data_IF_108214965388
#
_entry.id   IF_108214965388
#
_cell.length_a   1.000
_cell.length_b   1.000
_cell.length_c   1.000
_cell.angle_alpha   90.00
_cell.angle_beta   90.00
_cell.angle_gamma   90.00
#
_symmetry.space_group_name_H-M   'P 1'
#
loop_
_entity.id
_entity.type
_entity.pdbx_description
1 polymer ?
#
# COMPACT_ATOMS: atom_id res chain seq x y z
N UNK A 1 -22.87 68.65 3.99
CA UNK A 1 -23.26 67.73 2.67
C UNK A 1 -22.36 66.66 3.44
N UNK A 2 -23.40 65.93 3.59
CA UNK A 2 -23.22 64.98 4.87
C UNK A 2 -22.84 63.77 3.72
N UNK A 3 -22.01 62.74 3.14
CA UNK A 3 -21.58 61.91 2.46
C UNK A 3 -21.64 60.91 3.43
N UNK A 4 -22.55 59.73 2.77
CA UNK A 4 -22.76 58.43 4.18
C UNK A 4 -22.19 57.50 3.79
N UNK A 5 -21.17 56.88 4.60
CA UNK A 5 -20.26 56.06 4.76
C UNK A 5 -20.54 54.42 3.95
N UNK A 6 -21.94 54.32 3.10
CA UNK A 6 -22.08 53.17 2.13
C UNK A 6 -21.21 54.03 0.48
N UNK A 7 -21.36 54.90 0.61
CA UNK A 7 -21.06 55.43 -0.89
C UNK A 7 -19.91 55.00 -1.30
N UNK A 8 -18.56 54.42 -0.19
CA UNK A 8 -17.41 54.53 -0.28
C UNK A 8 -16.88 52.84 -0.41
N UNK A 9 -18.13 51.80 -0.22
CA UNK A 9 -17.67 50.60 -0.06
C UNK A 9 -18.10 49.61 -1.52
N UNK A 10 -18.63 50.25 -2.96
CA UNK A 10 -18.46 49.58 -4.09
C UNK A 10 -17.33 49.99 -5.15
N UNK A 11 -16.29 50.06 -4.77
CA UNK A 11 -15.22 50.42 -5.48
C UNK A 11 -13.63 50.10 -5.27
N UNK A 12 -13.57 49.35 -4.68
CA UNK A 12 -12.70 48.61 -4.24
C UNK A 12 -12.32 47.45 -3.80
N UNK A 13 -13.19 46.95 -4.96
CA UNK A 13 -13.01 45.04 -4.91
C UNK A 13 -11.94 45.35 -6.40
N UNK A 14 -10.28 45.64 -5.78
CA UNK A 14 -8.92 44.56 -6.29
C UNK A 14 -8.02 45.30 -5.48
N UNK A 15 -7.16 44.32 -5.33
CA UNK A 15 -5.78 44.55 -4.53
C UNK A 15 -5.82 44.28 -2.87
N UNK A 16 -5.99 43.04 -1.86
CA UNK A 16 -4.81 42.96 -1.21
C UNK A 16 -5.08 41.44 -1.05
N UNK A 17 -3.66 41.36 -0.69
CA UNK A 17 -2.82 40.02 -0.78
C UNK A 17 -3.67 38.96 0.00
N UNK A 18 -3.92 37.39 -0.29
CA UNK A 18 -4.22 36.57 0.51
C UNK A 18 -2.79 36.14 0.84
N UNK A 19 -2.22 35.67 1.78
CA UNK A 19 -1.16 35.04 2.32
C UNK A 19 -2.02 33.25 1.67
N UNK A 20 -1.55 32.66 0.59
CA UNK A 20 -1.99 31.45 0.82
C UNK A 20 -1.57 30.59 1.58
N UNK A 21 -2.59 30.17 2.77
CA UNK A 21 -2.45 28.96 3.46
C UNK A 21 -1.91 27.98 2.93
N UNK A 22 -0.67 27.51 2.91
CA UNK A 22 0.01 26.13 2.62
C UNK A 22 -0.80 25.10 2.63
N UNK A 23 -1.24 24.73 1.04
CA UNK A 23 -2.03 23.19 1.40
C UNK A 23 -1.30 22.09 1.85
N UNK A 24 -1.78 21.85 3.46
CA UNK A 24 -1.41 20.43 3.83
C UNK A 24 -2.47 19.74 3.80
N UNK A 25 -1.82 18.58 2.83
CA UNK A 25 -2.67 17.47 2.87
C UNK A 25 -3.88 16.94 3.46
N UNK A 26 -4.78 17.46 3.99
CA UNK A 26 -5.56 17.48 4.81
C UNK A 26 -6.10 16.14 5.43
N UNK A 27 -6.02 15.99 6.71
CA UNK A 27 -6.17 14.81 7.57
C UNK A 27 -7.01 13.95 6.64
N UNK A 28 -8.06 14.60 6.20
CA UNK A 28 -9.38 13.29 5.98
C UNK A 28 -9.15 12.67 4.79
N UNK A 29 -7.97 12.72 3.59
CA UNK A 29 -7.96 11.52 3.01
C UNK A 29 -7.03 10.63 3.43
N UNK A 30 -6.01 10.78 4.63
CA UNK A 30 -5.45 9.81 5.29
C UNK A 30 -6.72 9.01 6.02
N UNK A 31 -7.74 9.78 6.70
CA UNK A 31 -8.89 9.68 7.51
C UNK A 31 -9.76 7.85 6.55
N UNK A 32 -9.96 8.54 5.29
CA UNK A 32 -10.88 7.89 4.24
C UNK A 32 -10.28 6.62 3.92
N UNK A 33 -8.75 6.30 3.86
CA UNK A 33 -7.74 5.30 3.90
C UNK A 33 -8.12 4.35 5.11
N UNK A 34 -8.10 5.00 5.96
CA UNK A 34 -8.17 4.13 7.40
C UNK A 34 -9.78 3.92 7.69
N UNK A 35 -10.60 4.19 6.83
CA UNK A 35 -12.13 3.63 7.01
C UNK A 35 -12.21 2.50 6.09
N UNK A 36 -11.47 2.40 4.71
CA UNK A 36 -11.58 1.42 3.71
C UNK A 36 -10.65 0.64 4.18
N UNK A 37 -9.97 0.00 5.25
CA UNK A 37 -9.26 -0.90 5.91
C UNK A 37 -10.47 -1.70 7.40
N UNK A 38 -11.21 -0.21 7.52
CA UNK A 38 -12.05 -0.42 8.99
C UNK A 38 -13.11 -1.84 8.21
N UNK A 39 -13.63 -1.53 6.97
CA UNK A 39 -15.28 -2.16 6.48
C UNK A 39 -14.79 -3.43 6.08
N UNK A 40 -13.62 -4.03 5.80
CA UNK A 40 -12.80 -5.46 5.61
C UNK A 40 -13.13 -6.11 6.70
N UNK A 41 -13.34 -6.12 8.40
CA UNK A 41 -12.85 -6.07 9.59
C UNK A 41 -14.13 -6.93 9.99
N UNK A 42 -15.30 -6.47 9.82
CA UNK A 42 -16.66 -6.79 10.94
C UNK A 42 -17.51 -8.08 10.84
N UNK A 43 -17.00 -8.84 9.37
CA UNK A 43 -17.47 -10.62 9.00
C UNK A 43 -16.62 -11.63 10.23
N UNK A 44 -15.52 -11.31 10.70
CA UNK A 44 -14.91 -12.38 11.26
C UNK A 44 -15.08 -12.70 13.20
N UNK A 45 -16.00 -12.40 13.30
CA UNK A 45 -16.47 -13.13 14.53
C UNK A 45 -17.40 -14.09 14.90
N UNK A 46 -17.17 -15.60 14.86
CA UNK A 46 -17.26 -16.22 16.09
C UNK A 46 -16.70 -17.94 15.88
N UNK A 47 -16.87 -18.46 16.83
CA UNK A 47 -16.47 -20.30 17.16
C UNK A 47 -15.06 -20.88 17.11
N UNK A 48 -14.53 -20.70 17.97
CA UNK A 48 -13.33 -22.06 18.57
C UNK A 48 -14.60 -23.81 19.04
N UNK A 49 -13.92 -24.55 18.31
CA UNK A 49 -14.71 -25.83 18.69
C UNK A 49 -13.70 -26.91 18.51
N UNK A 50 -12.92 -27.21 19.79
CA UNK A 50 -12.19 -28.62 20.12
C UNK A 50 -12.52 -29.77 19.29
N UNK A 51 -11.69 -30.55 18.48
CA UNK A 51 -10.93 -32.01 18.82
C UNK A 51 -10.31 -32.79 18.09
N UNK A 52 -9.19 -33.26 18.17
CA UNK A 52 -8.37 -34.84 17.80
C UNK A 52 -7.92 -35.49 16.53
N UNK A 53 -6.81 -35.41 16.13
CA UNK A 53 -5.29 -36.78 16.16
C UNK A 53 -5.48 -37.38 15.33
N UNK A 54 -4.19 -37.86 15.14
CA UNK A 54 -3.92 -38.94 14.57
C UNK A 54 -3.56 -39.36 13.11
N UNK A 55 -2.68 -39.83 12.45
CA UNK A 55 -1.53 -40.33 12.81
C UNK A 55 -0.59 -40.67 10.68
N UNK A 56 0.19 -40.72 10.32
CA UNK A 56 1.28 -41.11 9.92
C UNK A 56 0.89 -41.63 8.46
N UNK A 57 2.00 -40.84 7.53
CA UNK A 57 2.37 -42.12 6.24
C UNK A 57 3.52 -41.30 5.29
N UNK A 58 4.51 -41.68 5.74
CA UNK A 58 6.05 -41.98 4.78
C UNK A 58 5.44 -41.93 2.88
N UNK A 59 6.04 -41.26 2.59
CA UNK A 59 6.31 -41.03 0.97
C UNK A 59 7.34 -40.73 0.26
N UNK A 60 8.66 -40.71 0.46
CA UNK A 60 9.59 -40.05 -0.17
C UNK A 60 9.67 -40.61 -1.40
N UNK A 61 10.51 -40.14 -2.49
CA UNK A 61 10.95 -40.66 -3.83
C UNK A 61 9.44 -40.77 -5.06
N UNK A 62 9.43 -39.47 -5.24
CA UNK A 62 9.78 -39.39 -7.14
C UNK A 62 9.42 -38.14 -7.49
N UNK A 63 10.58 -36.85 -7.16
CA UNK A 63 10.56 -36.29 -8.41
C UNK A 63 12.20 -35.97 -8.36
N UNK A 64 12.39 -37.02 -8.96
CA UNK A 64 13.99 -36.78 -9.77
C UNK A 64 13.43 -36.68 -11.44
N UNK A 65 14.14 -36.15 -12.08
CA UNK A 65 13.89 -35.33 -13.61
C UNK A 65 12.14 -34.80 -13.96
N UNK A 66 12.04 -33.52 -14.28
CA UNK A 66 11.93 -32.55 -14.70
C UNK A 66 12.79 -31.35 -14.22
N UNK A 67 13.20 -30.39 -14.37
CA UNK A 67 13.35 -29.00 -14.54
C UNK A 67 13.78 -28.45 -12.99
N UNK A 68 15.27 -29.19 -12.63
CA UNK A 68 15.74 -28.37 -11.69
C UNK A 68 16.19 -26.48 -12.63
N UNK A 69 15.40 -25.64 -12.63
CA UNK A 69 15.64 -24.63 -12.93
C UNK A 69 16.70 -24.15 -11.62
N UNK A 70 17.61 -24.17 -11.78
CA UNK A 70 18.68 -23.78 -10.72
C UNK A 70 17.70 -22.47 -10.19
N UNK A 71 17.50 -22.69 -8.59
CA UNK A 71 17.28 -21.76 -7.67
C UNK A 71 18.93 -21.18 -7.22
N UNK A 72 19.08 -20.59 -8.70
CA UNK A 72 19.72 -18.75 -8.06
C UNK A 72 18.34 -18.41 -7.38
N UNK A 73 19.34 -17.74 -5.80
CA UNK A 73 18.02 -17.55 -5.35
C UNK A 73 17.52 -16.04 -5.53
N UNK A 74 16.06 -16.10 -6.15
CA UNK A 74 16.25 -14.85 -6.61
C UNK A 74 16.05 -13.75 -5.23
N UNK A 75 16.85 -13.19 -5.10
CA UNK A 75 17.13 -12.71 -3.68
C UNK A 75 16.00 -11.23 -3.62
N UNK A 76 15.33 -10.88 -4.95
CA UNK A 76 14.89 -9.70 -4.88
C UNK A 76 13.46 -10.25 -5.31
N UNK A 77 12.81 -11.49 -5.15
CA UNK A 77 11.33 -11.47 -4.91
C UNK A 77 10.65 -11.86 -3.80
N UNK A 78 9.37 -11.81 -4.23
CA UNK A 78 8.16 -11.44 -3.39
C UNK A 78 8.21 -11.98 -1.76
N UNK A 79 9.01 -13.00 -1.71
CA UNK A 79 9.24 -13.87 -0.98
C UNK A 79 10.25 -13.23 0.20
N UNK A 80 11.49 -12.32 -0.59
CA UNK A 80 12.21 -11.10 0.29
C UNK A 80 11.38 -9.91 0.88
N UNK A 81 10.05 -9.66 0.50
CA UNK A 81 9.54 -8.27 0.96
C UNK A 81 8.22 -9.41 1.85
N UNK A 82 8.12 -10.56 1.79
CA UNK A 82 7.06 -10.89 2.99
C UNK A 82 6.71 -10.39 4.42
N UNK A 83 5.90 -9.41 4.81
CA UNK A 83 5.80 -9.25 6.21
C UNK A 83 5.58 -10.31 7.23
N UNK A 84 4.75 -11.34 7.22
CA UNK A 84 5.18 -12.67 7.81
C UNK A 84 5.79 -14.00 6.50
N UNK A 85 6.67 -14.34 7.22
CA UNK A 85 7.46 -15.83 6.29
C UNK A 85 6.23 -17.14 5.95
N UNK A 86 5.50 -17.07 7.10
CA UNK A 86 4.69 -18.37 7.45
C UNK A 86 3.53 -17.88 6.19
N UNK A 87 3.09 -17.15 5.84
CA UNK A 87 2.52 -16.59 4.78
C UNK A 87 2.70 -17.60 3.69
N UNK A 88 3.94 -17.70 2.79
CA UNK A 88 3.87 -18.46 1.92
C UNK A 88 3.53 -19.65 1.85
N UNK A 89 2.85 -20.22 2.59
CA UNK A 89 2.70 -22.14 3.24
C UNK A 89 1.64 -21.85 3.74
N UNK A 90 1.24 -20.97 3.96
CA UNK A 90 -0.72 -20.91 4.61
C UNK A 90 -1.78 -21.26 3.20
N UNK A 91 -2.37 -22.62 3.48
CA UNK A 91 -3.52 -23.20 2.34
C UNK A 91 -4.47 -21.70 2.31
N UNK A 92 -5.16 -21.19 1.40
CA UNK A 92 -6.57 -20.37 0.96
C UNK A 92 -7.35 -20.92 1.67
N UNK A 93 -7.72 -19.56 2.41
CA UNK A 93 -9.00 -19.84 3.14
C UNK A 93 -9.89 -19.07 2.46
N UNK A 94 -10.98 -20.16 2.07
CA UNK A 94 -12.29 -19.49 1.66
C UNK A 94 -13.10 -19.08 2.80
N UNK A 95 -13.57 -18.06 2.71
CA UNK A 95 -14.56 -17.23 3.86
C UNK A 95 -16.00 -17.32 2.87
N UNK A 96 -17.50 -17.60 3.50
CA UNK A 96 -18.72 -17.40 2.53
C UNK A 96 -18.67 -15.94 3.38
N UNK A 97 -19.69 -15.05 2.49
CA UNK A 97 -20.35 -13.88 3.52
C UNK A 97 -21.60 -13.72 2.88
N UNK A 98 -22.91 -13.82 3.66
CA UNK A 98 -24.48 -13.35 3.50
C UNK A 98 -24.93 -11.95 3.60
N UNK A 99 -24.94 -11.51 2.60
CA UNK A 99 -25.02 -9.95 2.64
C UNK A 99 -26.70 -9.94 2.44
N UNK A 100 -27.20 -9.36 4.02
CA UNK A 100 -28.49 -9.22 4.36
C UNK A 100 -29.13 -8.35 3.44
N UNK A 101 -30.25 -8.21 2.58
CA UNK A 101 -30.77 -7.64 2.01
C UNK A 101 -31.08 -5.95 2.04
N UNK A 102 -30.12 -5.28 1.29
CA UNK A 102 -30.50 -3.84 1.67
C UNK A 102 -31.88 -3.52 2.27
N UNK A 103 -32.09 -2.33 3.53
CA UNK A 103 -33.19 -1.56 3.94
C UNK A 103 -33.61 -0.89 2.95
N UNK A 104 -33.94 -1.19 1.59
CA UNK A 104 -34.81 -0.12 0.83
C UNK A 104 -36.04 -1.14 0.02
N UNK A 105 -36.86 -0.67 -0.02
CA UNK A 105 -37.81 -1.39 -1.23
C UNK A 105 -37.85 -1.23 -2.72
N UNK A 106 -36.86 -1.64 -2.97
CA UNK A 106 -36.65 -1.67 -4.41
C UNK A 106 -36.84 -3.06 -5.32
N UNK A 107 -37.86 -3.63 -6.29
CA UNK A 107 -38.03 -4.79 -6.86
C UNK A 107 -37.31 -6.12 -6.71
N UNK A 108 -37.86 -6.49 -5.54
CA UNK A 108 -38.66 -7.76 -6.73
C UNK A 108 -37.36 -9.47 -6.93
N UNK A 109 -36.15 -9.25 -5.92
CA UNK A 109 -35.45 -10.38 -6.45
C UNK A 109 -35.07 -10.94 -4.86
N UNK A 110 -35.94 -11.90 -4.22
CA UNK A 110 -35.44 -12.72 -3.24
C UNK A 110 -34.24 -13.60 -3.62
N UNK A 111 -33.21 -12.78 -3.83
CA UNK A 111 -31.73 -13.79 -4.02
C UNK A 111 -30.96 -13.64 -3.21
N UNK A 112 -30.55 -14.31 -2.22
CA UNK A 112 -29.12 -13.89 -0.94
C UNK A 112 -28.19 -14.86 -1.97
N UNK A 113 -27.39 -13.33 -2.35
CA UNK A 113 -26.60 -13.89 -3.08
C UNK A 113 -25.20 -14.39 -2.41
N UNK A 114 -24.37 -15.93 -2.33
CA UNK A 114 -23.82 -16.42 -0.92
C UNK A 114 -22.54 -15.70 -2.32
N UNK A 115 -22.06 -14.36 -1.67
CA UNK A 115 -20.86 -13.95 -1.92
C UNK A 115 -19.63 -15.28 -1.31
N UNK A 116 -18.63 -15.63 -1.95
CA UNK A 116 -17.26 -16.56 -1.48
C UNK A 116 -16.24 -15.55 -1.65
N UNK A 117 -15.83 -15.16 -0.56
CA UNK A 117 -14.46 -14.16 -0.33
C UNK A 117 -13.22 -14.89 -0.57
N UNK A 118 -12.37 -15.16 -1.62
CA UNK A 118 -11.05 -16.12 -1.16
C UNK A 118 -10.31 -14.96 0.21
N UNK A 119 -10.53 -15.18 1.06
CA UNK A 119 -9.39 -14.47 1.78
C UNK A 119 -8.24 -15.12 1.76
N UNK A 120 -7.73 -14.18 1.03
CA UNK A 120 -6.11 -14.40 0.85
C UNK A 120 -5.25 -12.92 1.16
N UNK A 121 -4.61 -13.47 2.57
CA UNK A 121 -4.11 -11.85 3.26
C UNK A 121 -2.28 -12.47 3.11
N UNK A 122 -1.90 -11.85 1.72
CA UNK A 122 -0.31 -11.74 2.23
C UNK A 122 0.07 -10.70 1.95
N UNK A 123 0.78 -9.84 2.85
CA UNK A 123 1.22 -9.02 3.06
C UNK A 123 2.85 -8.95 2.77
N UNK A 124 2.79 -7.59 2.20
CA UNK A 124 4.11 -7.61 1.76
C UNK A 124 4.51 -5.69 2.06
N UNK A 125 5.89 -5.88 2.09
CA UNK A 125 6.92 -4.70 3.04
C UNK A 125 7.12 -3.95 1.40
N UNK A 126 6.73 -2.72 1.51
CA UNK A 126 7.05 -1.65 0.10
C UNK A 126 8.49 -0.75 0.07
N UNK A 127 9.22 -0.91 1.40
CA UNK A 127 10.21 -0.11 2.13
C UNK A 127 11.92 -0.96 2.08
N UNK A 128 11.56 -2.25 1.37
CA UNK A 128 13.11 -2.93 1.16
C UNK A 128 13.01 -4.52 1.66
N UNK A 129 13.99 -5.18 1.00
CA UNK A 129 14.00 -6.46 1.34
C UNK A 129 14.41 -7.25 3.00
N UNK A 130 14.25 -8.43 3.21
CA UNK A 130 14.13 -8.67 4.24
C UNK A 130 15.12 -8.54 5.27
N UNK A 131 16.33 -8.11 5.07
CA UNK A 131 18.02 -8.12 5.44
C UNK A 131 17.84 -6.63 5.58
N UNK A 132 17.33 -5.27 5.42
CA UNK A 132 17.29 -4.31 5.69
C UNK A 132 16.37 -4.11 6.72
N UNK A 133 16.79 -2.62 7.38
CA UNK A 133 16.60 -2.22 8.82
C UNK A 133 15.39 -1.55 8.16
N UNK A 134 14.88 -1.15 7.21
CA UNK A 134 13.48 -0.70 7.20
C UNK A 134 12.11 -1.93 7.17
N UNK A 135 12.58 -2.93 6.29
CA UNK A 135 11.72 -3.89 6.28
C UNK A 135 11.47 -4.78 8.15
N UNK A 136 12.40 -4.32 8.62
CA UNK A 136 12.49 -5.37 9.86
C UNK A 136 11.74 -4.23 10.87
N UNK A 137 11.94 -2.85 10.55
CA UNK A 137 11.12 -2.12 11.11
C UNK A 137 9.57 -2.09 10.94
N UNK A 138 9.09 -2.13 9.73
CA UNK A 138 8.09 -2.11 9.44
C UNK A 138 7.53 -3.68 9.67
N UNK A 139 7.91 -4.97 9.69
CA UNK A 139 7.63 -6.13 10.43
C UNK A 139 7.09 -6.02 11.62
N UNK A 140 8.17 -5.51 12.36
CA UNK A 140 8.04 -5.33 13.86
C UNK A 140 6.67 -4.00 14.08
N UNK A 141 6.29 -3.11 13.52
CA UNK A 141 5.16 -2.45 13.73
C UNK A 141 4.10 -3.25 13.38
N UNK A 142 4.26 -3.62 12.09
CA UNK A 142 2.53 -4.33 11.83
C UNK A 142 2.22 -5.61 12.92
N UNK A 143 3.32 -6.33 13.43
CA UNK A 143 3.13 -7.15 14.29
C UNK A 143 2.97 -6.53 15.79
N UNK A 144 3.17 -5.51 15.95
CA UNK A 144 2.76 -4.99 17.03
C UNK A 144 1.25 -4.35 17.03
N UNK A 145 0.70 -3.88 15.87
CA UNK A 145 -0.59 -3.57 15.20
C UNK A 145 -1.75 -4.61 15.45
N UNK A 146 -0.87 -5.96 14.63
CA UNK A 146 -2.45 -7.23 14.76
C UNK A 146 -2.06 -7.58 16.18
N UNK A 147 -1.66 -6.92 17.34
CA UNK A 147 -1.76 -7.29 18.92
C UNK A 147 -2.44 -6.27 19.75
N UNK A 148 -2.07 -4.76 18.74
CA UNK A 148 -2.55 -3.72 19.64
C UNK A 148 -4.11 -3.45 19.29
N UNK A 149 -4.78 -3.17 20.50
CA UNK A 149 -6.21 -2.22 20.52
C UNK A 149 -6.90 -3.47 19.45
N UNK A 150 -7.21 -4.64 19.68
CA UNK A 150 -7.80 -5.39 19.19
C UNK A 150 -9.25 -5.79 19.24
N UNK A 151 -9.47 -5.31 20.21
CA UNK A 151 -11.07 -4.89 21.08
C UNK A 151 -11.66 -2.86 20.33
N UNK A 152 -10.83 -2.42 19.77
CA UNK A 152 -10.86 -0.77 19.27
C UNK A 152 -11.14 -0.35 20.23
N UNK A 153 -11.30 -0.27 21.51
CA UNK A 153 -12.01 0.62 22.66
C UNK A 153 -11.03 1.90 22.71
N UNK A 154 -9.40 1.63 22.17
CA UNK A 154 -8.74 2.91 22.19
C UNK A 154 -9.02 3.98 21.29
N UNK A 155 -9.08 3.35 19.86
CA UNK A 155 -9.59 4.10 18.94
C UNK A 155 -10.74 4.52 18.80
N UNK A 156 -11.89 3.80 19.82
CA UNK A 156 -13.38 4.66 19.33
C UNK A 156 -13.18 5.74 20.72
N UNK A 157 -12.40 5.37 21.62
CA UNK A 157 -12.61 6.68 22.65
C UNK A 157 -11.47 7.55 22.39
N UNK A 158 -10.72 7.75 21.42
CA UNK A 158 -10.06 9.15 20.66
C UNK A 158 -11.02 9.56 19.67
N UNK A 159 -11.94 8.19 18.88
CA UNK A 159 -12.56 9.17 17.87
C UNK A 159 -11.53 9.73 16.44
N UNK A 160 -12.22 10.55 15.60
CA UNK A 160 -11.66 10.81 14.50
C UNK A 160 -11.17 12.51 14.92
N UNK A 161 -10.50 13.21 15.50
CA UNK A 161 -10.45 14.16 16.01
C UNK A 161 -8.70 14.29 16.19
N UNK A 162 -8.08 15.49 15.74
CA UNK A 162 -6.43 15.60 15.90
C UNK A 162 -6.07 15.06 17.17
N UNK A 163 -5.15 14.89 17.20
CA UNK A 163 -4.57 14.04 18.35
C UNK A 163 -3.11 14.88 18.91
N UNK A 164 -2.25 15.12 19.92
CA UNK A 164 -1.01 15.07 20.36
C UNK A 164 -0.57 14.78 19.73
N UNK A 165 -0.16 14.07 19.02
CA UNK A 165 0.71 13.00 18.20
C UNK A 165 0.66 12.93 16.64
N UNK A 166 -0.20 14.28 15.63
CA UNK A 166 -0.44 14.68 14.78
C UNK A 166 0.95 14.77 14.26
N UNK A 167 1.80 15.43 15.02
CA UNK A 167 2.52 16.42 14.22
C UNK A 167 4.33 15.92 13.95
N UNK A 168 4.27 14.77 15.33
CA UNK A 168 5.31 14.31 15.01
C UNK A 168 5.21 12.53 14.36
N UNK A 169 4.27 11.87 14.86
CA UNK A 169 3.66 10.66 14.26
C UNK A 169 2.44 10.43 13.59
N UNK A 170 2.04 11.17 12.50
CA UNK A 170 0.98 11.68 11.34
C UNK A 170 0.99 10.68 10.60
N UNK A 171 2.37 10.21 10.08
CA UNK A 171 2.84 9.18 9.26
C UNK A 171 2.28 7.86 9.52
N UNK A 172 2.43 7.82 10.64
CA UNK A 172 2.12 6.09 11.44
C UNK A 172 1.05 5.75 12.08
N UNK A 173 0.25 6.34 11.29
CA UNK A 173 -1.80 6.34 12.59
C UNK A 173 -1.65 6.22 13.61
N UNK A 174 -0.85 7.30 14.85
CA UNK A 174 -0.42 6.74 16.21
C UNK A 174 -1.27 7.71 16.81
N UNK A 175 -2.46 7.18 17.45
CA UNK A 175 -3.23 7.57 18.45
C UNK A 175 -3.23 7.54 19.58
N UNK A 176 -2.11 7.16 20.32
CA UNK A 176 -2.35 6.41 21.86
C UNK A 176 -0.29 6.76 22.50
N UNK A 177 -0.13 7.21 23.28
CA UNK A 177 1.24 7.21 24.28
C UNK A 177 2.32 5.89 23.79
N UNK A 178 1.15 4.29 24.25
CA UNK A 178 1.86 3.36 23.45
C UNK A 178 2.16 3.20 22.10
N UNK A 179 1.71 3.29 21.57
CA UNK A 179 1.86 3.58 20.09
C UNK A 179 3.45 4.65 19.32
N UNK A 180 3.53 5.70 20.40
CA UNK A 180 4.52 6.94 20.18
C UNK A 180 5.59 6.36 20.62
N UNK A 181 5.42 5.68 21.79
CA UNK A 181 6.65 4.83 22.91
C UNK A 181 7.07 4.00 21.65
N UNK A 182 6.26 2.63 20.50
CA UNK A 182 6.31 2.17 20.02
C UNK A 182 7.50 2.41 18.89
N UNK A 183 7.29 3.48 18.17
CA UNK A 183 7.48 3.88 16.99
C UNK A 183 8.91 4.30 17.36
N UNK A 184 8.81 5.18 18.70
CA UNK A 184 10.18 5.74 19.31
C UNK A 184 11.21 4.35 19.44
N UNK A 185 10.62 3.20 20.08
CA UNK A 185 11.76 2.25 20.28
C UNK A 185 12.11 1.71 18.72
N UNK A 186 11.30 1.16 17.78
CA UNK A 186 11.50 1.08 16.13
C UNK A 186 12.45 1.92 15.85
N UNK A 187 12.45 2.53 15.91
CA UNK A 187 13.53 3.91 15.28
C UNK A 187 14.78 3.83 15.85
N UNK A 188 14.83 3.90 17.45
CA UNK A 188 15.85 3.97 18.03
C UNK A 188 16.58 2.28 17.55
N UNK A 189 16.07 1.19 17.57
CA UNK A 189 16.39 -0.04 17.43
C UNK A 189 17.41 -0.33 16.02
N UNK A 190 16.36 0.41 14.77
CA UNK A 190 16.32 0.31 13.83
C UNK A 190 17.54 1.53 13.09
N UNK A 191 18.07 2.57 14.26
CA UNK A 191 18.81 3.04 13.29
C UNK A 191 18.43 3.84 12.69
N UNK A 192 17.32 4.49 12.49
CA UNK A 192 16.18 4.81 11.32
C UNK A 192 15.36 6.77 11.82
N UNK A 193 15.37 7.39 10.99
CA UNK A 193 14.52 8.31 11.30
C UNK A 193 12.84 8.53 11.04
N UNK A 194 12.11 9.46 11.45
CA UNK A 194 10.99 9.37 10.97
C UNK A 194 10.90 10.75 10.31
N UNK A 195 9.72 10.08 9.21
CA UNK A 195 8.77 11.21 8.20
C UNK A 195 9.06 12.31 8.47
N UNK A 196 9.08 13.15 7.44
CA UNK A 196 9.48 14.44 7.73
C UNK A 196 7.59 15.77 7.37
N UNK A 197 7.23 16.60 6.95
CA UNK A 197 6.41 16.60 6.71
C UNK A 197 5.59 16.09 5.45
N UNK A 198 4.63 16.07 5.25
CA UNK A 198 3.67 15.28 4.39
C UNK A 198 3.41 16.56 3.67
N UNK A 199 3.41 16.35 2.10
CA UNK A 199 2.93 17.64 1.17
C UNK A 199 2.18 16.74 0.28
N UNK A 200 0.62 17.68 -0.51
CA UNK A 200 0.15 17.55 -1.68
C UNK A 200 1.41 17.45 -2.58
N UNK A 201 1.37 16.32 -4.02
CA UNK A 201 2.30 15.60 -4.83
C UNK A 201 1.47 15.98 -6.00
N UNK A 202 0.15 17.04 -6.79
CA UNK A 202 0.42 16.99 -7.94
C UNK A 202 1.48 16.85 -8.85
N UNK A 203 1.37 15.95 -10.25
CA UNK A 203 2.59 15.75 -10.68
C UNK A 203 3.21 17.30 -10.96
N UNK A 204 3.18 17.99 -11.03
CA UNK A 204 4.52 19.31 -11.60
C UNK A 204 4.71 19.46 -10.10
N UNK A 205 4.20 19.75 -8.92
CA UNK A 205 5.11 19.80 -7.89
C UNK A 205 6.47 18.68 -7.48
N UNK A 206 5.99 16.98 -8.08
CA UNK A 206 6.84 16.46 -7.85
C UNK A 206 7.49 15.92 -9.11
N UNK A 207 7.33 16.22 -10.05
CA UNK A 207 8.50 16.35 -11.71
C UNK A 207 9.38 17.45 -11.08
N UNK A 208 8.70 18.41 -10.41
CA UNK A 208 9.68 19.84 -9.70
C UNK A 208 10.50 19.36 -9.16
N UNK A 209 10.33 18.29 -8.13
CA UNK A 209 11.07 18.29 -7.02
C UNK A 209 11.93 16.85 -7.18
N UNK A 210 11.36 15.73 -7.53
CA UNK A 210 12.32 14.48 -7.97
C UNK A 210 12.82 14.61 -9.63
N UNK A 211 12.19 15.03 -10.16
CA UNK A 211 11.84 14.94 -12.07
C UNK A 211 10.99 14.14 -12.31
N UNK A 212 10.99 13.86 -13.79
CA UNK A 212 9.99 13.30 -14.37
C UNK A 212 9.96 11.83 -14.05
N UNK A 213 8.71 11.05 -13.54
CA UNK A 213 8.93 9.73 -12.58
C UNK A 213 8.80 8.83 -13.65
N UNK A 214 7.98 8.43 -14.64
CA UNK A 214 7.25 8.16 -15.63
C UNK A 214 7.29 8.43 -16.98
N UNK A 215 7.60 7.64 -18.05
CA UNK A 215 6.79 8.13 -19.34
C UNK A 215 5.96 7.64 -19.71
N UNK A 216 5.16 8.94 -20.63
CA UNK A 216 3.48 8.12 -20.97
C UNK A 216 2.51 8.03 -19.93
N UNK A 217 2.89 8.81 -18.87
CA UNK A 217 1.99 8.29 -17.74
C UNK A 217 1.59 10.02 -16.71
N UNK A 218 0.50 9.97 -16.36
CA UNK A 218 -0.59 10.62 -15.44
C UNK A 218 -0.14 10.41 -14.47
N UNK A 219 -0.03 11.36 -13.39
CA UNK A 219 0.22 10.56 -11.53
C UNK A 219 0.14 11.62 -11.08
N UNK A 220 -0.55 11.60 -9.31
CA UNK A 220 -0.31 12.38 -8.48
C UNK A 220 -0.80 11.45 -6.87
N UNK A 221 -0.43 12.45 -5.94
CA UNK A 221 0.08 11.62 -4.76
C UNK A 221 0.47 12.78 -3.68
N UNK A 222 1.08 12.27 -2.78
CA UNK A 222 2.24 12.87 -2.10
C UNK A 222 3.54 12.63 -1.61
N UNK A 223 3.92 13.47 -0.67
CA UNK A 223 5.66 13.23 -0.75
C UNK A 223 6.28 13.80 0.56
N UNK A 224 7.14 13.19 1.11
CA UNK A 224 7.60 13.25 2.21
C UNK A 224 8.98 14.33 2.14
N UNK A 225 9.42 15.27 2.96
CA UNK A 225 10.54 15.99 3.24
C UNK A 225 11.50 15.16 2.93
N UNK A 226 11.94 14.25 3.61
CA UNK A 226 13.12 13.44 3.19
C UNK A 226 12.83 12.51 2.36
N UNK A 227 12.12 12.81 1.04
CA UNK A 227 12.33 12.22 -0.57
C UNK A 227 11.47 10.99 -0.64
N UNK A 228 10.64 10.07 0.37
CA UNK A 228 10.06 9.27 0.23
C UNK A 228 8.73 9.80 -0.64
N UNK A 229 7.80 9.04 -1.23
CA UNK A 229 6.26 9.86 -2.11
C UNK A 229 5.78 8.14 -2.21
N UNK A 230 5.15 8.71 -2.81
CA UNK A 230 3.68 7.84 -3.25
C UNK A 230 2.35 8.32 -4.14
N UNK A 231 2.75 7.94 -5.49
CA UNK A 231 1.58 8.26 -6.21
C UNK A 231 0.69 7.06 -6.78
N UNK A 232 -0.29 7.69 -6.93
CA UNK A 232 -1.49 6.98 -8.12
C UNK A 232 -1.26 7.30 -9.40
N UNK A 233 -1.71 6.78 -9.96
CA UNK A 233 -1.60 7.23 -11.89
C UNK A 233 -2.05 6.04 -12.79
N UNK A 234 -2.10 6.14 -14.20
CA UNK A 234 -2.42 5.69 -15.44
C UNK A 234 -1.30 5.44 -16.34
N UNK A 235 -1.18 4.76 -16.89
CA UNK A 235 -0.25 3.79 -17.79
C UNK A 235 -0.73 3.19 -18.80
N UNK A 236 -0.66 3.97 -19.91
CA UNK A 236 -1.98 3.74 -20.96
C UNK A 236 -3.63 3.03 -20.39
N UNK A 237 -3.60 1.71 -20.48
CA UNK A 237 -4.74 0.82 -19.82
C UNK A 237 -4.45 0.36 -18.74
N UNK A 238 -3.81 0.27 -17.47
CA UNK A 238 -3.04 0.24 -16.48
C UNK A 238 -3.21 1.20 -15.44
N UNK A 239 -4.07 1.04 -14.38
CA UNK A 239 -3.61 1.67 -13.20
C UNK A 239 -2.52 1.86 -12.40
N UNK A 240 -1.23 1.91 -11.84
CA UNK A 240 -0.75 1.71 -10.88
C UNK A 240 -0.77 2.50 -9.70
N UNK A 241 0.50 2.03 -8.83
CA UNK A 241 -0.03 2.81 -7.25
C UNK A 241 2.12 2.50 -7.13
N UNK A 242 2.82 3.89 -7.34
CA UNK A 242 4.34 3.82 -7.49
C UNK A 242 4.82 4.15 -6.06
N UNK A 243 4.95 3.85 -5.24
CA UNK A 243 6.14 4.34 -3.82
C UNK A 243 7.43 3.88 -3.76
N UNK A 244 7.87 5.35 -3.58
CA UNK A 244 9.52 5.30 -3.53
C UNK A 244 9.99 5.45 -2.01
N UNK A 245 10.49 4.85 -1.28
CA UNK A 245 10.77 4.91 0.12
C UNK A 245 12.93 4.98 0.36
N UNK A 246 12.74 6.56 1.14
CA UNK A 246 14.16 6.67 1.48
C UNK A 246 14.62 5.73 1.98
N UNK A 247 15.84 4.99 2.01
CA UNK A 247 16.45 4.42 2.65
C UNK A 247 17.32 5.00 3.91
N UNK A 248 17.02 4.71 5.28
CA UNK A 248 16.96 5.35 6.96
C UNK A 248 16.12 5.96 7.39
N UNK A 249 14.86 6.01 6.62
CA UNK A 249 13.68 6.64 6.74
C UNK A 249 12.68 5.48 7.53
N UNK A 250 11.82 5.41 8.67
CA UNK A 250 10.61 4.70 9.16
C UNK A 250 9.27 4.71 7.95
N UNK A 251 8.81 3.43 7.40
CA UNK A 251 7.69 3.62 6.76
C UNK A 251 7.28 2.46 7.17
N UNK A 252 6.04 2.55 7.24
CA UNK A 252 5.38 1.08 8.00
C UNK A 252 3.88 1.07 6.53
N UNK A 253 4.01 1.50 5.32
CA UNK A 253 2.93 1.14 4.09
C UNK A 253 3.42 -0.62 3.60
N UNK A 254 2.03 -1.17 3.89
CA UNK A 254 2.10 -2.51 3.32
C UNK A 254 1.31 -2.53 2.14
N UNK A 255 1.00 -4.26 1.29
CA UNK A 255 -0.03 -4.35 0.54
C UNK A 255 0.33 -5.53 0.70
N UNK A 256 -1.38 -5.81 0.68
CA UNK A 256 -2.15 -7.30 -0.13
C UNK A 256 -1.94 -7.68 -1.30
N UNK A 257 -1.22 -8.58 -1.22
CA UNK A 257 -0.95 -9.21 -2.66
C UNK A 257 -1.92 -10.37 -2.74
N UNK A 258 -2.64 -11.09 -2.05
CA UNK A 258 -3.57 -12.04 -2.21
C UNK A 258 -2.61 -13.17 -1.85
N UNK A 259 -2.40 -14.14 -2.80
CA UNK A 259 -1.90 -15.59 -2.39
C UNK A 259 -0.26 -15.17 -3.70
N UNK A 260 0.47 -15.22 -2.75
CA UNK A 260 2.17 -15.29 -3.33
C UNK A 260 2.14 -16.28 -4.20
N UNK A 261 1.53 -17.07 -4.42
CA UNK A 261 1.63 -18.72 -5.00
C UNK A 261 1.32 -18.36 -6.46
N UNK A 262 0.76 -17.34 -6.73
CA UNK A 262 0.10 -17.07 -8.24
C UNK A 262 0.73 -16.37 -8.90
N UNK A 263 1.93 -15.40 -8.17
CA UNK A 263 2.74 -15.30 -9.07
C UNK A 263 3.77 -15.91 -9.83
N UNK A 264 3.45 -15.12 -11.07
CA UNK A 264 5.18 -15.57 -12.09
C UNK A 264 5.85 -14.71 -11.78
N UNK A 265 7.57 -14.81 -11.18
CA UNK A 265 7.77 -14.20 -10.89
C UNK A 265 9.61 -14.14 -11.50
N UNK A 266 10.25 -12.86 -12.09
CA UNK A 266 11.17 -13.16 -12.87
C UNK A 266 12.24 -11.99 -12.50
N UNK A 267 13.60 -11.49 -12.66
CA UNK A 267 14.49 -10.60 -13.37
C UNK A 267 14.33 -9.91 -14.60
N UNK A 268 14.21 -8.69 -14.38
CA UNK A 268 14.74 -7.79 -15.70
C UNK A 268 15.27 -6.80 -15.54
N UNK A 269 16.16 -6.48 -17.07
CA UNK A 269 17.26 -5.32 -16.97
C UNK A 269 16.59 -4.19 -17.29
N UNK A 270 16.43 -2.88 -17.00
CA UNK A 270 15.14 -2.16 -17.85
C UNK A 270 15.80 -1.68 -18.69
N UNK A 271 15.49 -1.03 -19.73
CA UNK A 271 16.65 0.13 -20.90
C UNK A 271 17.53 1.01 -20.25
N UNK A 272 16.65 1.28 -18.85
CA UNK A 272 18.06 2.64 -18.40
C UNK A 272 19.11 1.78 -17.54
N UNK A 273 18.91 0.06 -17.97
CA UNK A 273 20.42 -0.77 -16.99
C UNK A 273 19.79 -0.84 -15.30
N UNK A 274 18.95 -0.63 -15.08
CA UNK A 274 18.30 -1.24 -13.27
C UNK A 274 18.03 -2.42 -13.69
N UNK A 275 18.34 -3.17 -12.70
CA UNK A 275 17.92 -4.60 -12.79
C UNK A 275 16.49 -4.02 -11.71
N UNK A 276 15.07 -5.09 -12.00
CA UNK A 276 14.12 -5.08 -11.02
C UNK A 276 13.55 -6.83 -11.05
N UNK A 277 13.23 -6.60 -10.29
CA UNK A 277 12.25 -7.88 -9.74
C UNK A 277 10.63 -7.91 -10.05
N UNK A 278 10.25 -8.29 -11.15
CA UNK A 278 8.85 -8.30 -11.20
C UNK A 278 8.26 -9.35 -11.35
N UNK A 279 6.95 -9.19 -10.68
CA UNK A 279 5.94 -10.50 -10.40
C UNK A 279 4.47 -9.96 -11.52
N UNK A 280 3.77 -11.03 -11.83
CA UNK A 280 2.78 -11.22 -12.50
C UNK A 280 2.22 -12.14 -12.03
N UNK A 281 0.51 -11.75 -11.44
CA UNK A 281 -0.67 -12.85 -11.23
C UNK A 281 -1.28 -12.99 -12.38
N UNK A 282 -1.78 -14.31 -11.97
CA UNK A 282 -3.02 -15.25 -13.20
C UNK A 282 -4.08 -14.21 -13.28
N UNK A 283 -4.25 -13.20 -12.86
CA UNK A 283 -5.48 -12.45 -13.70
C UNK A 283 -5.87 -10.65 -12.95
N UNK A 284 -4.99 -10.21 -12.06
CA UNK A 284 -5.61 -9.37 -11.22
C UNK A 284 -4.49 -8.04 -10.87
N UNK A 285 -3.30 -8.83 -10.75
CA UNK A 285 -2.04 -7.96 -9.98
C UNK A 285 -0.21 -8.00 -10.64
N UNK A 286 0.24 -7.27 -10.77
CA UNK A 286 1.15 -6.98 -11.08
C UNK A 286 2.50 -5.92 -10.24
N UNK A 287 3.42 -6.62 -9.89
CA UNK A 287 4.66 -5.81 -8.79
C UNK A 287 5.46 -5.59 -9.56
N UNK A 288 6.54 -4.56 -9.21
CA UNK A 288 8.08 -4.26 -9.69
C UNK A 288 8.36 -3.64 -8.53
N UNK A 289 9.80 -4.59 -8.25
CA UNK A 289 10.14 -3.85 -7.21
C UNK A 289 11.81 -3.48 -7.85
N UNK A 290 12.31 -2.56 -7.00
CA UNK A 290 13.57 -2.21 -7.53
C UNK A 290 14.20 -1.48 -5.87
N UNK A 291 15.29 -2.24 -5.68
CA UNK A 291 16.33 -1.60 -4.49
C UNK A 291 17.44 -0.99 -5.10
N UNK A 292 17.40 0.52 -5.16
CA UNK A 292 18.23 1.23 -5.66
C UNK A 292 19.61 1.80 -4.52
N UNK A 293 20.25 2.61 -4.47
CA UNK A 293 21.44 2.78 -3.62
C UNK A 293 21.01 3.69 -2.71
N UNK A 294 20.10 4.64 -2.21
CA UNK A 294 19.26 5.40 -1.57
C UNK A 294 17.66 5.43 -1.30
N UNK A 295 17.37 4.74 -2.18
CA UNK A 295 15.52 4.18 -2.01
C UNK A 295 15.40 2.54 -2.33
N UNK A 296 14.30 2.49 -2.22
CA UNK A 296 13.06 0.88 -2.32
C UNK A 296 11.90 1.75 -3.27
N UNK A 297 11.89 1.17 -4.20
CA UNK A 297 11.10 1.54 -5.17
C UNK A 297 10.13 0.27 -5.62
N UNK A 298 8.83 0.38 -5.25
CA UNK A 298 7.16 -0.87 -4.89
C UNK A 298 6.52 0.11 -5.90
N UNK A 299 5.96 -0.72 -7.09
CA UNK A 299 5.03 -0.71 -8.10
C UNK A 299 3.89 -1.79 -8.24
N UNK A 300 2.34 -1.53 -7.24
CA UNK A 300 1.61 -2.05 -7.70
C UNK A 300 0.81 -1.50 -8.91
N UNK A 301 0.62 -2.60 -10.00
CA UNK A 301 -0.58 -2.54 -11.22
C UNK A 301 -1.63 -3.19 -10.95
N UNK A 302 -2.74 -2.19 -11.09
CA UNK A 302 -4.22 -2.84 -10.57
C UNK A 302 -4.50 -3.16 -11.79
N UNK A 303 -4.88 -4.66 -12.02
CA UNK A 303 -5.26 -5.20 -13.31
C UNK A 303 -7.15 -5.13 -13.42
N UNK A 304 -7.62 -3.98 -13.97
CA UNK A 304 -9.03 -4.17 -13.11
C UNK A 304 -9.45 -5.08 -14.45
N UNK A 305 -10.92 -5.45 -14.54
CA UNK A 305 -12.10 -6.19 -15.22
C UNK A 305 -12.45 -5.42 -16.31
N UNK A 306 -12.32 -5.06 -17.34
CA UNK A 306 -12.71 -4.50 -18.37
C UNK A 306 -14.11 -4.97 -18.76
N UNK A 307 -14.44 -3.67 -19.50
CA UNK A 307 -16.03 -3.36 -19.42
C UNK A 307 -16.69 -4.80 -20.44
N UNK A 308 -15.71 -5.37 -20.50
CA UNK A 308 -16.90 -7.08 -21.40
C UNK A 308 -16.75 -8.59 -20.34
N UNK A 309 -16.11 -7.74 -19.32
CA UNK A 309 -16.65 -8.99 -17.65
C UNK A 309 -14.50 -10.20 -18.33
N UNK A 310 -13.98 -9.16 -18.88
CA UNK A 310 -12.74 -9.79 -19.31
C UNK A 310 -11.39 -9.07 -18.26
N UNK A 311 -10.65 -9.72 -17.88
CA UNK A 311 -9.25 -9.00 -17.30
C UNK A 311 -8.62 -8.16 -17.69
N UNK A 312 -8.06 -7.40 -18.32
CA UNK A 312 -6.75 -6.52 -18.76
C UNK A 312 -5.68 -7.66 -18.96
N UNK A 313 -5.53 -8.25 -19.50
CA UNK A 313 -4.48 -9.30 -19.16
C UNK A 313 -3.18 -8.46 -19.02
N UNK A 314 -2.35 -8.92 -18.64
CA UNK A 314 -0.74 -7.71 -18.95
C UNK A 314 -0.30 -9.66 -18.83
N UNK A 315 0.43 -9.07 -20.06
CA UNK A 315 1.86 -9.77 -20.56
C UNK A 315 2.98 -9.86 -19.79
N UNK A 316 3.83 -10.58 -19.56
CA UNK A 316 5.42 -10.08 -19.32
C UNK A 316 5.66 -9.00 -19.89
N UNK A 317 5.89 -8.70 -21.09
CA UNK A 317 6.47 -7.63 -22.17
C UNK A 317 5.68 -6.78 -22.18
N UNK A 318 4.10 -6.33 -21.54
CA UNK A 318 3.95 -5.42 -20.90
C UNK A 318 4.21 -4.53 -19.50
N UNK A 319 4.48 -6.13 -18.93
CA UNK A 319 4.81 -5.07 -17.42
C UNK A 319 6.71 -4.94 -17.77
N UNK A 320 7.41 -5.68 -18.48
CA UNK A 320 8.57 -5.44 -19.13
C UNK A 320 8.26 -3.68 -19.40
N UNK A 321 7.88 -3.46 -20.57
CA UNK A 321 7.37 -2.08 -21.23
C UNK A 321 6.75 -0.88 -20.41
N UNK A 322 6.24 -1.14 -18.95
CA UNK A 322 6.21 -0.48 -18.01
C UNK A 322 7.26 -0.04 -17.09
N UNK A 323 7.94 -1.05 -16.95
CA UNK A 323 9.70 -1.09 -16.21
C UNK A 323 10.06 -0.15 -17.05
N UNK A 324 10.24 -0.28 -18.11
CA UNK A 324 10.91 0.11 -19.10
C UNK A 324 10.62 2.12 -19.64
N UNK A 325 9.28 2.48 -18.94
CA UNK A 325 9.03 3.66 -18.82
C UNK A 325 9.73 4.45 -17.22
N UNK A 326 9.72 4.08 -16.72
CA UNK A 326 10.04 4.41 -15.33
C UNK A 326 11.65 5.09 -15.38
N UNK A 327 11.25 6.08 -14.60
CA UNK A 327 13.16 7.03 -14.64
C UNK A 327 13.48 6.69 -13.38
N UNK A 328 14.48 5.16 -13.17
CA UNK A 328 14.73 5.16 -11.91
C UNK A 328 16.15 5.98 -11.37
N UNK A 329 16.70 6.74 -12.11
CA UNK A 329 17.59 7.60 -12.24
C UNK A 329 17.28 8.88 -11.56
N UNK A 330 15.79 8.83 -11.59
CA UNK A 330 15.35 9.97 -10.52
C UNK A 330 14.56 9.27 -9.35
N UNK A 331 14.64 8.05 -8.97
CA UNK A 331 13.81 7.42 -7.98
C UNK A 331 15.36 7.21 -6.57
#
# INVERSE_FOLDING_TARGET
MKLHIHDLMENIEDSSVQIEETDVVSSDRIKELTKMKLNMTETNTNHRGKKRALTVGIAAAVVAALGIASYAAFSGGLGNVLLNPDDADKPVQTTSATQAPAPDGSDGSDETAEYYFVNEFTMISLQGYSDSPEYKAAQEWSAFEDNYDTDWKILDQVGNKPTQWDDKYGAYGVYSQEMADKIDEIVSKYSLTLHGACLDGPQEKIDTKFGKIMDDANYAGYYYEDGTFSVDGDFGKYDFQLRRTTKGVLDTVTLNIGNINNFEQWEYTTASGVTVSLALSDGDQAIILADLDDSFVAVNVLLWMGEDDKPDTMTRADLENMADHIHFEVM
#
